data_IF_198168960898
#
_entry.id   IF_198168960898
#
_cell.length_a   1.000
_cell.length_b   1.000
_cell.length_c   1.000
_cell.angle_alpha   90.00
_cell.angle_beta   90.00
_cell.angle_gamma   90.00
#
_symmetry.space_group_name_H-M   'P 1'
#
loop_
_entity.id
_entity.type
_entity.pdbx_description
1 polymer ?
#
# COMPACT_ATOMS: atom_id res chain seq x y z
N UNK A 1 -18.55 -12.87 -13.02
CA UNK A 1 -17.15 -13.95 -13.05
C UNK A 1 -16.91 -13.89 -11.81
N UNK A 2 -16.49 -14.81 -10.42
CA UNK A 2 -15.76 -14.88 -9.41
C UNK A 2 -14.11 -15.21 -9.27
N UNK A 3 -14.04 -15.32 -10.30
CA UNK A 3 -12.84 -16.34 -10.73
C UNK A 3 -12.08 -15.91 -12.20
N UNK A 4 -10.57 -15.52 -12.50
CA UNK A 4 -10.29 -15.11 -13.76
C UNK A 4 -8.99 -16.62 -13.96
N UNK A 5 -9.27 -16.99 -14.88
CA UNK A 5 -7.87 -18.09 -15.32
C UNK A 5 -6.83 -17.19 -16.22
N UNK A 6 -6.03 -17.05 -15.98
CA UNK A 6 -4.70 -16.12 -16.27
C UNK A 6 -3.30 -16.89 -16.19
N UNK A 7 -3.24 -18.11 -16.43
CA UNK A 7 -2.44 -19.50 -16.14
C UNK A 7 -1.32 -18.77 -17.30
N UNK A 8 -1.89 -18.32 -18.75
CA UNK A 8 -0.48 -18.38 -20.15
C UNK A 8 -0.66 -16.87 -20.07
N UNK A 9 -1.09 -15.61 -19.25
CA UNK A 9 -0.58 -14.63 -19.64
C UNK A 9 0.84 -13.88 -18.95
N UNK A 10 1.51 -13.87 -20.17
CA UNK A 10 2.72 -13.20 -19.88
C UNK A 10 2.76 -12.22 -20.13
N UNK A 11 3.28 -11.28 -18.95
CA UNK A 11 3.16 -9.70 -19.19
C UNK A 11 4.53 -8.92 -18.38
N UNK A 12 5.79 -9.79 -19.23
CA UNK A 12 6.90 -9.39 -19.05
C UNK A 12 7.50 -7.78 -20.00
N UNK A 13 6.42 -7.92 -21.27
CA UNK A 13 6.39 -6.76 -21.64
C UNK A 13 5.85 -5.51 -21.90
N UNK A 14 4.55 -5.51 -20.22
CA UNK A 14 3.54 -4.72 -20.04
C UNK A 14 4.45 -3.94 -19.28
N UNK A 15 4.08 -2.35 -19.79
CA UNK A 15 4.67 -1.33 -19.38
C UNK A 15 3.68 -0.50 -18.00
N UNK A 16 2.64 -0.70 -18.98
CA UNK A 16 1.30 0.05 -17.69
C UNK A 16 0.69 -1.19 -17.00
N UNK A 17 0.18 -1.05 -16.02
CA UNK A 17 -1.13 -1.97 -15.19
C UNK A 17 -1.90 -1.14 -14.58
N UNK A 18 -1.78 -0.17 -15.10
CA UNK A 18 -3.05 1.03 -14.35
C UNK A 18 -4.83 0.59 -14.97
N UNK A 19 -5.20 0.74 -13.63
CA UNK A 19 -6.67 0.21 -14.10
C UNK A 19 -7.23 -1.02 -14.48
N UNK A 20 -6.62 -2.11 -14.28
CA UNK A 20 -6.70 -2.95 -15.31
C UNK A 20 -7.70 -3.81 -14.58
N UNK A 21 -7.47 -3.91 -13.46
CA UNK A 21 -8.86 -4.87 -12.89
C UNK A 21 -9.99 -3.81 -11.61
N UNK A 22 -9.89 -2.14 -12.05
CA UNK A 22 -10.61 -1.58 -12.09
C UNK A 22 -12.14 -1.58 -12.07
N UNK A 23 -12.92 -1.92 -10.54
CA UNK A 23 -14.41 -2.31 -10.69
C UNK A 23 -14.31 -3.67 -11.00
N UNK A 24 -13.55 -4.57 -10.94
CA UNK A 24 -13.88 -5.81 -10.95
C UNK A 24 -14.50 -6.18 -9.74
N UNK A 25 -15.92 -5.38 -9.20
CA UNK A 25 -16.73 -5.75 -8.02
C UNK A 25 -17.64 -7.51 -8.33
N UNK A 26 -17.12 -8.68 -9.12
CA UNK A 26 -17.72 -9.65 -8.56
C UNK A 26 -16.02 -10.83 -8.89
N UNK A 27 -15.00 -9.85 -9.22
CA UNK A 27 -13.97 -10.92 -8.51
C UNK A 27 -13.23 -11.30 -7.73
N UNK A 28 -13.33 -12.28 -7.10
CA UNK A 28 -12.81 -12.64 -5.35
C UNK A 28 -11.20 -13.30 -5.39
N UNK A 29 -11.21 -14.09 -6.43
CA UNK A 29 -9.43 -14.61 -5.99
C UNK A 29 -8.59 -13.98 -7.43
N UNK A 30 -7.39 -13.51 -7.15
CA UNK A 30 -6.79 -13.29 -8.64
C UNK A 30 -5.30 -14.04 -8.54
N UNK A 31 -5.14 -14.98 -9.17
CA UNK A 31 -4.17 -15.67 -9.61
C UNK A 31 -2.54 -15.10 -10.23
N UNK A 32 -1.59 -14.81 -9.72
CA UNK A 32 -0.85 -13.87 -10.78
C UNK A 32 0.98 -14.82 -10.94
N UNK A 33 0.46 -16.12 -10.31
CA UNK A 33 1.51 -16.57 -10.25
C UNK A 33 1.94 -16.68 -11.64
N UNK A 34 3.67 -16.70 -11.66
CA UNK A 34 4.29 -16.52 -13.34
C UNK A 34 4.42 -14.80 -13.61
N UNK A 35 3.84 -13.86 -13.49
CA UNK A 35 3.62 -12.85 -13.07
C UNK A 35 4.95 -12.15 -13.32
N UNK A 36 5.65 -11.68 -14.61
CA UNK A 36 7.05 -10.68 -14.10
C UNK A 36 6.62 -9.28 -14.86
N UNK A 37 6.07 -8.25 -13.74
CA UNK A 37 5.72 -7.09 -14.01
C UNK A 37 7.24 -6.15 -13.77
N UNK A 38 8.48 -6.47 -14.28
CA UNK A 38 9.52 -6.02 -14.30
C UNK A 38 9.84 -4.29 -14.98
N UNK A 39 8.91 -4.65 -15.95
CA UNK A 39 8.94 -3.60 -16.92
C UNK A 39 7.65 -2.73 -16.85
N UNK A 40 6.58 -3.27 -15.93
CA UNK A 40 5.99 -2.08 -15.72
C UNK A 40 6.06 -0.72 -14.54
N UNK A 41 5.89 0.55 -15.09
CA UNK A 41 6.15 1.73 -14.68
C UNK A 41 4.97 2.41 -13.88
N UNK A 42 3.46 1.84 -14.14
CA UNK A 42 2.62 2.25 -13.53
C UNK A 42 1.73 1.25 -13.49
N UNK A 43 1.23 1.06 -11.75
CA UNK A 43 -0.12 0.30 -11.73
C UNK A 43 -1.56 1.10 -10.74
N UNK A 44 -1.88 2.23 -10.68
CA UNK A 44 -2.20 3.52 -10.05
C UNK A 44 -3.70 2.41 -10.67
N UNK A 45 -4.44 2.77 -9.54
CA UNK A 45 -6.32 2.15 -9.56
C UNK A 45 -6.03 1.19 -10.04
N UNK A 46 -5.13 0.17 -10.53
CA UNK A 46 -5.21 -1.19 -10.62
C UNK A 46 -6.10 -2.40 -10.07
N UNK A 47 -6.11 -1.66 -9.04
CA UNK A 47 -7.91 -2.94 -8.32
C UNK A 47 -8.44 -1.83 -7.20
N UNK A 48 -8.79 -0.70 -7.72
CA UNK A 48 -9.52 0.08 -7.45
C UNK A 48 -11.28 -0.20 -7.44
N UNK A 49 -11.89 -0.45 -6.54
CA UNK A 49 -13.04 -0.81 -6.11
C UNK A 49 -13.22 -2.43 -6.83
N UNK A 50 -12.35 -2.69 -6.38
CA UNK A 50 -12.80 -4.40 -6.69
C UNK A 50 -13.17 -4.90 -5.52
N UNK A 51 -13.98 -4.35 -4.83
CA UNK A 51 -15.09 -4.79 -3.93
C UNK A 51 -15.38 -6.23 -3.38
N UNK A 52 -15.26 -7.36 -3.70
CA UNK A 52 -15.10 -8.80 -3.70
C UNK A 52 -13.96 -9.23 -3.77
N UNK A 53 -12.66 -8.52 -4.43
CA UNK A 53 -11.10 -8.81 -4.53
C UNK A 53 -10.57 -9.48 -2.86
N UNK A 54 -10.43 -10.36 -2.00
CA UNK A 54 -10.24 -10.76 -1.02
C UNK A 54 -9.12 -12.02 -0.96
N UNK A 55 -8.44 -12.35 -2.29
CA UNK A 55 -6.90 -13.26 -2.72
C UNK A 55 -6.32 -12.51 -3.97
N UNK A 56 -4.95 -12.02 -4.08
CA UNK A 56 -4.39 -12.22 -4.74
C UNK A 56 -3.04 -12.66 -4.54
N UNK A 57 -3.05 -14.31 -5.18
CA UNK A 57 -1.47 -14.59 -4.64
C UNK A 57 -0.48 -14.46 -6.01
N UNK A 58 0.98 -14.70 -5.76
CA UNK A 58 1.83 -14.47 -6.74
C UNK A 58 2.26 -12.96 -6.55
N UNK A 59 1.74 -12.01 -5.65
CA UNK A 59 2.37 -10.55 -5.83
C UNK A 59 3.81 -10.53 -5.25
N UNK A 60 4.14 -11.12 -4.07
CA UNK A 60 5.61 -11.49 -3.34
C UNK A 60 6.71 -11.69 -4.48
N UNK A 61 6.30 -12.12 -5.57
CA UNK A 61 7.26 -11.76 -6.72
C UNK A 61 7.59 -11.01 -8.06
N UNK A 62 6.81 -10.13 -7.46
CA UNK A 62 6.65 -8.72 -8.38
C UNK A 62 7.92 -7.99 -8.07
N UNK A 63 8.72 -7.59 -9.18
CA UNK A 63 9.53 -6.47 -9.27
C UNK A 63 9.27 -5.24 -9.27
N UNK A 64 8.93 -4.63 -8.79
CA UNK A 64 8.40 -3.17 -9.04
C UNK A 64 9.06 -2.28 -8.70
N UNK A 65 10.71 -2.21 -9.14
CA UNK A 65 11.96 -1.44 -9.28
C UNK A 65 11.73 -0.21 -10.07
N UNK A 66 10.86 -0.49 -11.92
CA UNK A 66 10.55 0.18 -12.47
C UNK A 66 9.04 1.61 -12.06
N UNK A 67 8.17 1.27 -11.07
CA UNK A 67 7.29 1.61 -10.75
C UNK A 67 7.02 2.80 -10.03
N UNK A 68 6.69 3.90 -10.67
CA UNK A 68 6.38 5.14 -9.97
C UNK A 68 5.39 5.89 -9.84
N UNK A 69 4.40 5.13 -10.14
CA UNK A 69 2.97 5.96 -9.45
C UNK A 69 2.28 4.37 -8.67
N UNK A 70 1.98 4.35 -7.37
CA UNK A 70 1.07 3.20 -6.57
C UNK A 70 -0.49 3.63 -6.60
N UNK A 71 -0.83 4.96 -7.02
CA UNK A 71 -1.82 5.59 -6.38
C UNK A 71 -3.02 4.84 -6.31
N UNK A 72 -4.19 5.02 -5.39
CA UNK A 72 -5.62 4.12 -5.18
C UNK A 72 -5.34 2.83 -5.67
N UNK A 73 -4.44 2.26 -5.63
CA UNK A 73 -3.96 0.77 -6.65
C UNK A 73 -4.82 -0.47 -5.78
N UNK A 74 -4.76 -0.60 -4.33
CA UNK A 74 -5.95 -1.34 -3.78
C UNK A 74 -7.23 -0.72 -2.92
N UNK A 75 -7.26 0.39 -3.12
CA UNK A 75 -8.88 1.34 -2.78
C UNK A 75 -9.64 0.39 -2.62
N UNK A 76 -10.82 0.44 -1.35
CA UNK A 76 -11.73 -0.37 -1.75
C UNK A 76 -11.78 -1.89 -1.88
N UNK A 77 -10.94 -2.17 -1.70
CA UNK A 77 -10.57 -4.24 -1.96
C UNK A 77 -11.41 -4.88 -0.73
N UNK A 78 -11.46 -5.88 -1.05
CA UNK A 78 -11.38 -6.80 0.23
C UNK A 78 -10.65 -7.49 0.57
N UNK A 79 -9.20 -7.25 0.50
CA UNK A 79 -8.32 -7.62 1.17
C UNK A 79 -7.88 -7.63 2.59
N UNK A 80 -7.60 -8.77 3.36
CA UNK A 80 -7.56 -8.59 4.92
C UNK A 80 -5.81 -9.12 5.02
N UNK A 81 -5.10 -9.90 4.11
CA UNK A 81 -4.08 -9.72 3.66
C UNK A 81 -3.51 -9.87 2.55
N UNK A 82 -2.06 -9.02 1.94
CA UNK A 82 -1.38 -9.25 0.87
C UNK A 82 -0.24 -9.39 1.23
N UNK A 83 0.79 -10.35 0.37
CA UNK A 83 1.97 -10.45 0.60
C UNK A 83 2.63 -9.38 -0.87
N UNK A 84 3.62 -8.68 -0.02
CA UNK A 84 4.27 -7.37 -1.00
C UNK A 84 5.86 -7.72 -0.57
N UNK A 85 6.18 -8.72 -0.09
CA UNK A 85 7.89 -9.03 0.14
C UNK A 85 8.42 -8.80 -0.75
N UNK A 86 8.15 -8.68 -1.62
CA UNK A 86 9.18 -8.53 -2.96
C UNK A 86 9.17 -7.19 -4.13
N UNK A 87 8.12 -6.67 -3.20
CA UNK A 87 8.19 -4.76 -3.60
C UNK A 87 8.73 -3.65 -3.25
N UNK A 88 9.41 -3.45 -4.12
CA UNK A 88 10.92 -2.13 -4.39
C UNK A 88 9.99 -0.91 -5.13
N UNK A 89 9.83 -0.07 -3.51
CA UNK A 89 9.28 1.30 -4.08
C UNK A 89 10.05 2.68 -4.04
N UNK A 90 11.38 2.39 -4.24
CA UNK A 90 12.50 3.03 -4.95
C UNK A 90 12.14 4.10 -5.63
N UNK A 91 11.66 3.71 -6.59
CA UNK A 91 11.11 4.98 -7.63
C UNK A 91 10.20 5.36 -7.38
N UNK A 92 9.09 4.83 -6.80
CA UNK A 92 7.56 5.57 -6.59
C UNK A 92 7.79 6.87 -6.15
N UNK A 93 6.92 7.81 -7.13
CA UNK A 93 6.57 9.43 -6.34
C UNK A 93 5.36 9.51 -5.70
N UNK A 94 4.56 9.08 -6.22
CA UNK A 94 3.15 9.21 -5.93
C UNK A 94 2.29 7.40 -5.54
N UNK A 95 2.19 7.43 -4.21
CA UNK A 95 1.25 6.49 -3.36
C UNK A 95 0.18 6.93 -2.30
N UNK A 96 -0.13 8.37 -3.04
CA UNK A 96 -1.35 8.29 -2.10
C UNK A 96 -2.81 7.33 -2.42
N UNK A 97 -3.30 7.63 -1.18
CA UNK A 97 -5.03 6.45 -1.19
C UNK A 97 -4.47 4.91 -1.37
N UNK A 98 -3.12 4.26 -1.60
CA UNK A 98 -3.02 3.37 -2.04
C UNK A 98 -4.23 1.57 -1.43
N UNK A 99 -3.66 2.00 -0.06
CA UNK A 99 -4.86 1.11 0.96
C UNK A 99 -5.86 1.73 1.22
N UNK A 100 -6.28 2.73 0.63
CA UNK A 100 -7.49 3.61 1.87
C UNK A 100 -8.75 2.68 1.39
N UNK A 101 -9.66 2.51 2.55
CA UNK A 101 -10.67 2.10 2.48
C UNK A 101 -10.70 0.18 2.46
N UNK A 102 -9.44 -0.05 2.83
CA UNK A 102 -8.93 -1.43 2.92
C UNK A 102 -9.12 -2.20 3.85
N UNK A 103 -9.63 -3.13 4.90
CA UNK A 103 -9.42 -4.28 5.57
C UNK A 103 -8.44 -4.52 5.97
N UNK A 104 -7.07 -4.45 5.64
CA UNK A 104 -5.78 -5.19 5.83
C UNK A 104 -5.91 -5.55 7.48
N UNK A 105 -5.63 -6.87 7.78
CA UNK A 105 -5.32 -6.37 9.08
C UNK A 105 -3.73 -6.25 9.72
N UNK A 106 -3.12 -6.52 9.03
CA UNK A 106 -1.43 -6.46 8.84
C UNK A 106 -1.27 -6.38 7.04
N UNK A 107 -0.11 -5.53 7.06
CA UNK A 107 0.77 -5.04 5.99
C UNK A 107 2.43 -5.33 6.30
N UNK A 108 3.21 -6.34 5.51
CA UNK A 108 4.55 -6.04 5.25
C UNK A 108 4.99 -4.74 4.52
N UNK A 109 5.79 -4.16 4.72
CA UNK A 109 6.13 -2.77 3.92
C UNK A 109 7.97 -2.95 4.07
N UNK A 110 8.87 -4.26 4.36
CA UNK A 110 9.80 -4.05 4.24
C UNK A 110 10.70 -4.05 3.32
N UNK A 111 10.48 -3.83 1.98
CA UNK A 111 11.30 -3.63 1.32
C UNK A 111 10.52 -1.72 0.47
N UNK A 112 9.59 -1.44 0.87
CA UNK A 112 9.16 0.17 1.31
C UNK A 112 9.81 1.06 1.83
N UNK A 113 10.19 2.46 0.77
CA UNK A 113 10.51 3.68 0.94
C UNK A 113 9.96 5.06 0.67
N UNK A 114 10.32 5.81 1.10
CA UNK A 114 9.84 7.21 0.42
C UNK A 114 10.63 8.35 -0.14
N UNK A 115 11.94 7.90 -0.20
CA UNK A 115 12.74 8.47 -1.19
C UNK A 115 12.79 9.18 -2.06
N UNK A 116 12.02 8.94 -2.94
CA UNK A 116 11.37 9.84 -3.97
C UNK A 116 10.21 10.80 -4.12
N UNK A 117 9.82 10.54 -3.40
CA UNK A 117 8.32 11.29 -3.10
C UNK A 117 9.29 12.69 -2.66
N UNK A 118 8.78 13.63 -3.22
CA UNK A 118 9.08 15.28 -3.60
C UNK A 118 7.68 16.14 -3.85
N UNK A 119 6.71 15.65 -4.22
CA UNK A 119 5.33 16.08 -4.50
C UNK A 119 4.48 16.02 -3.13
N UNK A 120 3.65 16.88 -3.13
CA UNK A 120 2.59 17.47 -2.30
C UNK A 120 1.80 16.38 -2.15
N UNK A 121 1.06 15.81 -1.60
CA UNK A 121 0.22 14.92 -1.55
C UNK A 121 0.05 13.46 -1.72
N UNK A 122 1.78 13.54 -2.09
CA UNK A 122 2.20 11.97 -2.63
C UNK A 122 1.61 10.92 -1.83
N UNK A 123 1.74 11.01 -0.25
CA UNK A 123 1.12 10.17 0.14
C UNK A 123 -0.07 10.42 0.97
N UNK A 124 -1.05 11.28 1.07
CA UNK A 124 -2.42 11.48 1.17
C UNK A 124 -3.10 10.42 1.67
N UNK A 125 -3.85 10.37 2.74
CA UNK A 125 -4.95 8.96 2.59
C UNK A 125 -4.31 7.45 2.08
N UNK A 126 -3.14 7.49 2.32
CA UNK A 126 -2.56 5.63 1.99
C UNK A 126 -3.55 4.91 3.17
N UNK A 127 -3.53 5.11 4.22
CA UNK A 127 -4.24 4.25 4.94
C UNK A 127 -5.83 5.06 5.86
N UNK A 128 -6.21 5.65 4.85
CA UNK A 128 -7.66 6.07 5.48
C UNK A 128 -8.66 5.20 5.28
N UNK A 129 -9.26 5.34 6.60
CA UNK A 129 -10.15 4.28 6.95
C UNK A 129 -9.62 2.79 6.85
N UNK A 130 -8.47 2.40 7.06
CA UNK A 130 -7.89 0.78 6.91
C UNK A 130 -8.12 0.82 9.14
N UNK A 131 -9.55 0.27 9.29
CA UNK A 131 -9.35 0.45 10.29
C UNK A 131 -9.38 -1.23 11.14
N UNK A 132 -9.00 -2.02 10.78
CA UNK A 132 -8.79 -3.63 10.75
C UNK A 132 -7.21 -4.13 10.53
N UNK A 133 -6.31 -2.76 10.68
CA UNK A 133 -5.15 -3.01 10.60
C UNK A 133 -4.78 -2.77 12.54
N UNK A 134 -3.92 -3.68 12.80
CA UNK A 134 -3.78 -4.05 14.14
C UNK A 134 -2.10 -3.81 14.02
N UNK A 135 -0.81 -4.13 13.42
CA UNK A 135 0.42 -3.87 13.25
C UNK A 135 1.15 -2.86 11.99
N UNK A 136 1.41 -1.86 12.49
CA UNK A 136 2.30 -1.61 11.40
C UNK A 136 3.63 -1.14 11.46
N UNK A 137 4.34 -1.92 10.72
CA UNK A 137 6.03 -1.73 11.07
C UNK A 137 6.69 -0.21 9.98
N UNK A 138 6.76 0.98 10.19
CA UNK A 138 7.45 1.65 10.14
C UNK A 138 8.86 2.00 10.03
N UNK A 139 9.49 1.06 10.40
CA UNK A 139 11.21 1.35 10.44
C UNK A 139 11.63 1.39 9.02
N UNK A 140 11.50 0.51 7.95
CA UNK A 140 11.98 0.24 6.51
C UNK A 140 10.87 1.74 5.53
N UNK A 141 9.85 1.77 5.81
CA UNK A 141 9.68 2.86 5.27
C UNK A 141 10.02 3.99 5.77
N UNK A 142 11.11 4.91 5.11
CA UNK A 142 11.51 6.75 5.77
C UNK A 142 10.46 7.42 5.27
N UNK A 143 9.27 6.85 6.36
CA UNK A 143 7.69 7.56 6.56
C UNK A 143 8.18 9.06 7.19
N UNK A 144 9.30 8.78 8.54
CA UNK A 144 9.75 9.64 9.46
C UNK A 144 10.35 10.65 9.10
N UNK A 145 11.28 10.06 7.51
CA UNK A 145 11.92 12.21 6.65
C UNK A 145 10.88 12.25 5.70
N UNK A 146 9.85 11.99 5.91
CA UNK A 146 8.52 13.00 5.01
C UNK A 146 8.99 13.86 5.47
N UNK A 147 9.35 15.01 4.05
CA UNK A 147 9.34 16.87 4.96
C UNK A 147 8.06 17.15 5.24
N UNK A 148 7.02 16.14 4.22
CA UNK A 148 5.90 16.78 3.85
C UNK A 148 4.88 16.53 5.23
N UNK A 149 4.20 17.40 5.69
CA UNK A 149 2.95 17.11 6.55
C UNK A 149 1.73 16.01 5.64
N UNK A 150 1.49 15.05 5.97
CA UNK A 150 0.36 13.99 5.44
C UNK A 150 -1.03 13.99 6.41
N UNK A 151 -1.97 14.93 6.90
CA UNK A 151 -2.60 14.87 8.09
C UNK A 151 -3.63 14.34 7.93
N UNK A 152 -3.95 13.73 6.68
CA UNK A 152 -4.71 12.37 6.03
C UNK A 152 -4.29 11.33 6.33
N UNK A 153 -2.85 11.10 6.24
CA UNK A 153 -2.76 9.47 6.11
C UNK A 153 -3.46 8.21 6.79
N UNK A 154 -4.31 8.80 7.98
CA UNK A 154 -4.11 7.38 8.85
C UNK A 154 -6.42 8.05 9.14
N UNK A 155 -6.46 8.92 8.33
CA UNK A 155 -7.82 9.38 8.96
C UNK A 155 -9.05 8.49 9.02
N UNK A 156 -9.49 8.35 9.63
CA UNK A 156 -10.95 7.63 9.90
C UNK A 156 -11.03 6.27 10.01
N UNK A 157 -9.22 5.86 10.46
CA UNK A 157 -9.04 4.48 10.74
C UNK A 157 -9.54 4.63 12.42
N UNK A 158 -8.76 3.19 12.80
CA UNK A 158 -9.10 3.00 14.07
C UNK A 158 -7.89 2.67 15.09
N UNK A 159 -6.86 3.82 14.57
CA UNK A 159 -5.43 3.35 15.26
C UNK A 159 -5.52 3.43 16.82
N UNK A 160 -6.19 3.77 17.32
CA UNK A 160 -5.88 3.69 18.54
C UNK A 160 -6.00 1.78 19.32
N UNK A 161 -5.96 1.10 18.16
CA UNK A 161 -5.72 -0.64 18.32
C UNK A 161 -4.61 -1.56 17.81
N UNK A 162 -3.88 -0.12 17.07
CA UNK A 162 -3.04 -0.19 15.74
C UNK A 162 -1.45 -0.42 16.74
N UNK A 163 -0.77 -1.87 16.45
CA UNK A 163 0.57 -0.83 16.81
C UNK A 163 1.80 -0.36 15.92
N UNK A 164 2.32 0.89 16.18
CA UNK A 164 2.83 0.88 15.13
C UNK A 164 4.77 0.81 15.73
N UNK A 165 5.22 0.51 14.96
CA UNK A 165 6.58 -0.52 15.37
C UNK A 165 7.54 1.25 14.64
N UNK A 166 8.28 1.78 15.11
CA UNK A 166 9.33 2.97 14.45
C UNK A 166 10.50 2.61 14.75
N UNK A 167 11.14 3.88 14.16
CA UNK A 167 12.54 3.43 14.57
C UNK A 167 13.33 3.85 16.07
N UNK A 168 14.60 3.84 16.42
CA UNK A 168 15.34 3.96 17.57
C UNK A 168 15.36 5.67 17.37
N UNK A 169 15.61 6.07 16.60
CA UNK A 169 15.77 7.31 16.54
C UNK A 169 14.78 8.01 15.91
N UNK A 170 13.49 7.61 16.09
CA UNK A 170 12.10 8.12 15.39
C UNK A 170 11.72 9.47 16.75
N UNK A 171 11.41 10.79 16.20
CA UNK A 171 11.08 11.77 16.97
C UNK A 171 9.82 11.72 16.93
N UNK A 172 8.79 11.00 18.10
CA UNK A 172 7.49 10.66 18.17
C UNK A 172 6.82 11.97 17.97
N UNK A 173 7.05 12.87 18.94
CA UNK A 173 6.09 14.17 18.97
C UNK A 173 5.98 14.86 16.82
N UNK A 174 7.39 14.91 16.67
CA UNK A 174 7.17 15.37 15.12
C UNK A 174 6.50 14.49 14.13
N UNK A 175 6.47 12.77 14.24
CA UNK A 175 5.86 11.83 13.53
C UNK A 175 4.35 12.11 14.01
N UNK A 176 3.74 12.20 15.30
CA UNK A 176 2.43 12.76 15.77
C UNK A 176 1.81 14.13 15.14
N UNK A 177 2.77 14.71 15.14
CA UNK A 177 2.05 15.95 13.85
C UNK A 177 2.30 15.64 12.47
N UNK A 178 3.04 15.40 12.07
CA UNK A 178 3.40 15.14 10.35
C UNK A 178 2.13 13.94 9.94
N UNK A 179 1.49 12.98 11.02
CA UNK A 179 0.92 11.55 10.18
C UNK A 179 -0.74 11.93 10.47
N UNK A 180 -0.70 13.02 11.78
CA UNK A 180 -1.80 13.48 12.33
C UNK A 180 -2.35 12.51 13.24
N UNK A 181 -1.60 11.81 14.28
CA UNK A 181 -1.97 10.88 14.82
C UNK A 181 -2.79 11.02 16.47
N UNK A 182 -3.15 12.35 16.69
CA UNK A 182 -3.65 12.94 17.51
C UNK A 182 -6.04 12.80 16.81
N UNK A 183 -6.61 12.20 17.91
CA UNK A 183 -6.57 12.60 18.74
C UNK A 183 -6.40 10.75 19.83
N UNK A 184 -6.14 9.70 18.70
CA UNK A 184 -6.20 8.11 19.01
C UNK A 184 -4.83 8.00 18.71
N UNK A 185 -3.86 7.96 19.41
CA UNK A 185 -2.53 7.79 19.86
C UNK A 185 -2.19 6.29 19.10
N UNK A 186 -1.18 6.19 17.94
CA UNK A 186 -1.11 4.56 17.96
C UNK A 186 -0.62 3.94 19.19
N UNK A 187 -0.46 2.78 19.44
CA UNK A 187 0.78 2.06 20.60
C UNK A 187 1.98 2.26 19.76
N UNK A 188 2.46 3.39 19.66
CA UNK A 188 3.73 3.49 19.28
C UNK A 188 5.21 2.81 20.44
N UNK A 189 6.09 1.69 19.68
CA UNK A 189 7.21 1.30 20.54
C UNK A 189 8.27 1.36 19.35
N UNK A 190 9.35 1.44 20.30
CA UNK A 190 10.31 1.19 20.01
C UNK A 190 11.08 -0.41 20.14
N UNK A 191 11.51 -0.87 19.19
CA UNK A 191 12.38 -2.67 19.19
C UNK A 191 12.93 -2.69 20.68
#
# INVERSE_FOLDING_TARGET
>A
MTSLDLSGWNVSNVTTMASMFNGANKLQTLDTTGWNPEKVTTMNSMFYNATALNTITGTANWQTDAVTNLGYTFVGTALTNLDLSGWNTAAVTNMGYTFNNSPLVTIDLKGWTTASITANYAMECMFQNTSALTNLDMRTADFDKATTVYPNMFRGSNIGGTTMIVKDDAVINDLTVRLNLSPRPFNIITP
#
